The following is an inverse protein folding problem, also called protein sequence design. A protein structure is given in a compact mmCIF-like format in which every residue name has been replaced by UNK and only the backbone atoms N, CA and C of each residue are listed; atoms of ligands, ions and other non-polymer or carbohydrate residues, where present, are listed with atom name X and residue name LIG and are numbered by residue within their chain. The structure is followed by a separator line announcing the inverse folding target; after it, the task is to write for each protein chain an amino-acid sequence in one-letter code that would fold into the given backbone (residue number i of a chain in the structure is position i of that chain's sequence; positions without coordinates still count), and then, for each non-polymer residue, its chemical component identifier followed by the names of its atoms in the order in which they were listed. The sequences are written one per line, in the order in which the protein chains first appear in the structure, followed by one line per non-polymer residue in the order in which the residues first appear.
data_IF_888301730607
#
_entry.id   IF_888301730607
#
_cell.length_a   1.000
_cell.length_b   1.000
_cell.length_c   1.000
_cell.angle_alpha   90.00
_cell.angle_beta   90.00
_cell.angle_gamma   90.00
#
_symmetry.space_group_name_H-M   'P 1'
#
loop_
_entity.id
_entity.type
_entity.pdbx_description
1 polymer ?
#
# COMPACT_ATOMS: atom_id res chain seq x y z
N UNK A 1 21.04 57.43 -4.01
CA UNK A 1 21.88 56.10 -4.56
C UNK A 1 22.65 55.20 -3.86
N UNK A 2 23.72 55.19 -2.82
CA UNK A 2 24.18 54.98 -1.49
C UNK A 2 22.83 53.51 -0.67
N UNK A 3 21.89 54.18 -0.44
CA UNK A 3 20.66 53.53 -0.06
C UNK A 3 20.01 52.15 -1.07
N UNK A 4 19.99 52.47 -2.15
CA UNK A 4 19.70 51.64 -3.41
C UNK A 4 20.95 50.55 -3.42
N UNK A 5 22.27 50.95 -3.62
CA UNK A 5 23.08 49.87 -3.47
C UNK A 5 23.20 49.26 -2.57
N UNK A 6 23.14 49.84 -1.65
CA UNK A 6 23.22 48.84 0.04
C UNK A 6 22.06 47.68 0.12
N UNK A 7 20.55 48.01 -0.17
CA UNK A 7 19.31 47.37 0.04
C UNK A 7 19.47 46.60 -1.20
N UNK A 8 20.15 46.58 -2.32
CA UNK A 8 20.14 45.47 -3.36
C UNK A 8 20.51 44.38 -3.03
N UNK A 9 22.50 45.09 -2.50
CA UNK A 9 23.49 43.89 -1.46
C UNK A 9 22.47 43.08 -0.32
N UNK A 10 21.86 43.83 0.57
CA UNK A 10 21.56 42.86 1.20
C UNK A 10 20.08 42.20 0.85
N UNK A 11 19.22 42.47 -0.44
CA UNK A 11 18.39 41.49 -1.16
C UNK A 11 19.27 40.12 -1.94
N UNK A 12 20.19 40.32 -2.34
CA UNK A 12 20.86 39.45 -2.80
C UNK A 12 21.33 38.42 -1.40
N UNK A 13 22.23 38.72 -0.32
CA UNK A 13 22.26 38.27 0.98
C UNK A 13 21.21 37.70 1.66
N UNK A 14 20.08 38.11 1.42
CA UNK A 14 18.91 37.59 1.76
C UNK A 14 17.94 36.74 1.23
N UNK A 15 18.64 36.56 -0.36
CA UNK A 15 17.87 35.68 -1.29
C UNK A 15 18.45 34.35 -1.01
N UNK A 16 20.27 34.58 -0.91
CA UNK A 16 20.53 33.21 -0.90
C UNK A 16 20.71 32.60 0.43
N UNK A 17 20.88 33.62 1.86
CA UNK A 17 20.44 32.63 2.79
C UNK A 17 19.04 32.57 3.07
N UNK A 18 17.77 32.47 2.04
CA UNK A 18 16.19 31.74 2.44
C UNK A 18 16.79 30.83 1.42
N UNK A 19 17.28 30.54 0.81
CA UNK A 19 17.43 29.51 -0.93
C UNK A 19 18.26 28.41 0.18
N UNK A 20 19.33 28.84 0.86
CA UNK A 20 20.31 27.93 1.87
C UNK A 20 19.02 27.14 2.97
N UNK A 21 18.31 27.97 3.70
CA UNK A 21 17.34 27.19 4.55
C UNK A 21 16.60 26.55 4.21
N UNK A 22 16.18 27.15 3.13
CA UNK A 22 14.99 26.20 1.96
C UNK A 22 15.63 24.85 1.71
N UNK A 23 17.22 24.63 1.25
CA UNK A 23 17.89 23.95 0.87
C UNK A 23 17.88 22.72 1.92
N UNK A 24 18.32 23.23 3.49
CA UNK A 24 18.71 22.24 4.12
C UNK A 24 17.64 21.86 4.85
N UNK A 25 15.97 22.54 5.07
CA UNK A 25 14.88 21.38 5.07
C UNK A 25 14.38 20.04 3.77
N UNK A 26 14.90 20.47 3.26
CA UNK A 26 14.82 19.51 2.07
C UNK A 26 15.88 18.14 2.27
N UNK A 27 16.61 18.12 3.24
CA UNK A 27 17.68 17.15 3.84
C UNK A 27 17.41 16.18 4.11
N UNK A 28 16.26 16.74 4.97
CA UNK A 28 15.74 15.50 6.03
C UNK A 28 13.58 15.04 5.37
N UNK A 29 13.60 13.67 5.68
CA UNK A 29 12.19 13.25 4.79
C UNK A 29 11.16 14.29 6.12
N UNK A 30 11.59 14.57 7.08
CA UNK A 30 10.66 15.15 7.61
C UNK A 30 10.06 16.75 7.79
N UNK A 31 10.70 17.16 6.99
CA UNK A 31 10.44 18.81 6.56
C UNK A 31 10.48 18.89 5.17
N UNK A 32 11.29 18.05 4.59
CA UNK A 32 11.45 17.98 3.38
C UNK A 32 9.95 18.28 2.16
N UNK A 33 9.40 18.64 0.92
CA UNK A 33 8.32 19.18 0.63
C UNK A 33 8.54 19.12 -1.07
N UNK A 34 7.34 19.26 -1.56
CA UNK A 34 7.29 19.05 -3.01
C UNK A 34 8.04 17.74 -3.79
N UNK A 35 8.55 18.44 -4.79
CA UNK A 35 9.57 17.33 -5.93
C UNK A 35 10.33 16.88 -5.13
N UNK A 36 11.24 17.08 -3.95
CA UNK A 36 12.17 16.59 -2.63
C UNK A 36 11.99 15.67 -2.42
N UNK A 37 10.40 15.24 -1.74
CA UNK A 37 9.91 14.11 -1.02
C UNK A 37 9.75 13.07 -2.23
N UNK A 38 9.66 13.07 -3.89
CA UNK A 38 9.34 12.31 -4.56
C UNK A 38 10.80 11.77 -4.73
N UNK A 39 11.84 12.38 -4.84
CA UNK A 39 13.16 11.82 -5.39
C UNK A 39 13.33 11.16 -3.68
N UNK A 40 12.93 11.85 -2.51
CA UNK A 40 13.65 10.87 -1.54
C UNK A 40 13.00 9.77 -1.29
N UNK A 41 11.93 9.06 -2.32
CA UNK A 41 11.09 7.95 -2.14
C UNK A 41 11.26 7.44 -3.36
N UNK A 42 12.17 7.85 -4.62
CA UNK A 42 12.74 7.24 -5.15
C UNK A 42 14.13 6.41 -4.87
N UNK A 43 14.88 6.76 -4.15
CA UNK A 43 15.94 6.81 -2.73
C UNK A 43 16.22 5.68 -2.59
N UNK A 44 15.16 5.34 -1.94
CA UNK A 44 14.40 4.55 -1.01
C UNK A 44 13.55 3.39 -1.47
N UNK A 45 13.01 3.88 -2.65
CA UNK A 45 12.11 2.49 -3.24
C UNK A 45 12.12 2.30 -4.25
N UNK A 46 12.55 3.21 -5.40
CA UNK A 46 12.74 3.57 -6.72
C UNK A 46 11.17 3.73 -7.15
N UNK A 47 11.01 2.72 -7.88
CA UNK A 47 9.48 3.02 -8.42
C UNK A 47 8.49 2.54 -7.75
N UNK A 48 8.89 1.73 -6.56
CA UNK A 48 7.47 0.96 -5.52
C UNK A 48 6.71 1.78 -4.73
N UNK A 49 6.92 3.07 -4.82
CA UNK A 49 6.35 4.13 -4.28
C UNK A 49 6.31 5.48 -4.65
N UNK A 50 4.81 5.53 -5.51
CA UNK A 50 5.03 6.90 -5.95
C UNK A 50 3.89 7.84 -5.54
N UNK A 51 3.74 8.64 -5.46
CA UNK A 51 2.76 9.90 -5.21
C UNK A 51 1.66 9.81 -5.98
N UNK A 52 0.70 9.70 -5.22
CA UNK A 52 -0.81 9.31 -6.14
C UNK A 52 -1.06 10.90 -6.42
N UNK A 53 -1.74 10.76 -7.51
CA UNK A 53 -2.47 12.10 -7.94
C UNK A 53 -3.30 12.97 -6.93
N UNK A 54 -2.38 14.33 -6.46
CA UNK A 54 -3.22 15.10 -5.52
C UNK A 54 -3.08 14.54 -4.46
N UNK A 55 -2.07 13.77 -3.76
CA UNK A 55 -1.63 13.58 -2.33
C UNK A 55 -0.89 14.54 -1.85
N UNK A 56 -1.11 14.61 -0.79
CA UNK A 56 -0.57 15.62 0.18
C UNK A 56 0.70 15.43 0.53
N UNK A 57 1.82 16.21 0.38
CA UNK A 57 2.77 15.85 1.55
C UNK A 57 3.00 15.43 2.93
N UNK A 58 2.32 15.65 3.67
CA UNK A 58 1.65 14.85 5.03
C UNK A 58 1.72 14.06 4.33
N UNK A 59 0.42 13.69 3.94
CA UNK A 59 0.01 11.86 3.39
C UNK A 59 1.70 10.80 2.64
N UNK A 60 2.02 11.87 2.16
CA UNK A 60 3.38 10.78 1.15
C UNK A 60 4.11 10.57 2.00
N UNK A 61 4.57 11.45 2.59
CA UNK A 61 5.78 11.46 3.98
C UNK A 61 5.22 10.43 5.10
N UNK A 62 3.77 10.36 5.53
CA UNK A 62 3.09 9.52 6.41
C UNK A 62 4.13 7.74 5.04
N UNK A 63 3.25 7.52 4.29
CA UNK A 63 3.56 6.26 3.57
C UNK A 63 4.66 6.24 3.21
N UNK A 64 5.95 7.02 3.09
CA UNK A 64 7.35 6.52 2.94
C UNK A 64 8.00 6.05 4.51
N UNK A 65 7.30 7.28 5.41
CA UNK A 65 7.98 6.15 6.73
C UNK A 65 6.94 4.94 7.12
N UNK A 66 6.00 4.64 6.95
CA UNK A 66 5.73 3.62 7.16
C UNK A 66 6.52 2.25 6.52
N UNK A 67 6.46 2.63 5.07
CA UNK A 67 7.16 1.46 4.52
C UNK A 67 8.83 1.00 4.38
N UNK A 68 9.17 2.60 5.31
CA UNK A 68 10.93 2.57 6.05
C UNK A 68 11.08 1.27 6.97
N UNK A 69 9.97 1.38 8.06
CA UNK A 69 9.78 0.64 9.14
C UNK A 69 8.96 -0.52 9.49
N UNK A 70 8.47 -0.57 8.07
CA UNK A 70 7.64 -1.87 7.73
C UNK A 70 7.76 -2.97 8.37
N UNK A 71 7.64 -3.73 9.40
CA UNK A 71 7.62 -5.20 9.15
C UNK A 71 7.65 -6.12 8.19
N UNK A 72 8.96 -6.73 7.77
CA UNK A 72 8.86 -7.71 6.78
C UNK A 72 9.72 -9.23 6.87
N UNK A 73 9.21 -10.09 6.33
CA UNK A 73 10.10 -11.25 6.03
C UNK A 73 9.46 -12.00 7.28
N UNK A 74 7.95 -11.64 8.02
CA UNK A 74 7.10 -12.56 9.24
C UNK A 74 5.81 -13.31 8.33
N UNK A 75 5.18 -13.99 9.29
CA UNK A 75 3.81 -14.20 8.87
C UNK A 75 3.52 -12.87 9.10
N UNK A 76 3.05 -12.04 10.26
CA UNK A 76 2.87 -10.87 10.70
C UNK A 76 2.78 -10.20 9.58
N UNK A 77 3.56 -9.50 8.42
CA UNK A 77 3.71 -8.87 7.55
C UNK A 77 2.80 -8.66 6.19
N UNK A 78 3.11 -10.23 6.22
CA UNK A 78 1.89 -11.08 4.69
C UNK A 78 0.51 -10.54 5.80
N UNK A 79 0.10 -10.85 6.76
CA UNK A 79 -1.47 -10.30 6.90
C UNK A 79 -1.42 -9.55 6.97
N UNK A 80 0.00 -8.33 7.30
CA UNK A 80 -0.76 -6.44 7.51
C UNK A 80 -0.86 -6.40 6.23
N UNK A 81 0.26 -6.62 4.89
CA UNK A 81 0.44 -5.81 3.68
C UNK A 81 -1.08 -6.03 2.88
N UNK A 82 -1.42 -7.52 3.06
CA UNK A 82 -2.50 -8.10 2.42
C UNK A 82 -3.60 -7.68 2.93
N UNK A 83 -3.88 -7.41 4.09
CA UNK A 83 -5.11 -6.42 5.26
C UNK A 83 -5.37 -4.91 4.93
N UNK A 84 -4.05 -4.41 4.48
CA UNK A 84 -3.98 -3.32 4.00
C UNK A 84 -4.58 -3.07 2.85
N UNK A 85 -4.07 -3.56 2.13
CA UNK A 85 -4.48 -3.67 0.23
C UNK A 85 -5.43 -3.83 0.20
N UNK A 86 -6.78 -4.92 0.59
CA UNK A 86 -7.37 -5.59 0.31
C UNK A 86 -8.89 -5.27 1.61
N UNK A 87 -8.30 -4.66 2.66
CA UNK A 87 -9.33 -4.49 3.86
C UNK A 87 -9.96 -5.95 4.50
N UNK A 88 -9.24 -7.11 4.06
CA UNK A 88 -9.22 -8.24 4.63
C UNK A 88 -8.28 -9.39 4.79
N UNK A 89 -8.35 -9.96 5.95
CA UNK A 89 -7.43 -10.82 6.65
C UNK A 89 -7.29 -11.64 5.94
N UNK A 90 -5.76 -12.45 5.24
CA UNK A 90 -5.93 -13.35 4.31
C UNK A 90 -5.98 -14.59 5.45
N UNK A 91 -5.75 -15.45 4.52
CA UNK A 91 -5.83 -17.14 5.81
C UNK A 91 -3.97 -17.05 5.04
N UNK A 92 -3.03 -17.69 6.08
CA UNK A 92 -1.81 -18.07 6.38
C UNK A 92 -1.67 -18.91 6.46
N UNK A 93 -1.33 -20.22 6.18
CA UNK A 93 -0.69 -21.58 6.69
C UNK A 93 0.82 -21.77 6.41
N UNK A 94 1.45 -22.08 7.46
CA UNK A 94 3.05 -23.03 7.04
C UNK A 94 3.27 -24.02 7.38
N UNK A 95 3.36 -24.70 6.61
CA UNK A 95 3.46 -26.03 6.72
C UNK A 95 4.38 -26.96 7.87
N UNK A 96 5.23 -26.31 8.31
CA UNK A 96 6.15 -26.48 9.09
C UNK A 96 5.63 -26.16 10.68
N UNK A 97 5.26 -25.11 11.10
CA UNK A 97 4.15 -24.53 12.01
C UNK A 97 2.81 -25.59 12.58
N UNK A 98 3.22 -25.97 13.87
CA UNK A 98 2.21 -27.07 14.44
C UNK A 98 1.13 -26.33 15.08
N UNK A 99 0.54 -24.80 14.64
CA UNK A 99 -0.47 -24.08 14.85
C UNK A 99 -1.33 -24.57 13.84
N UNK A 100 -0.81 -24.27 12.45
CA UNK A 100 -1.37 -24.53 11.54
C UNK A 100 -1.67 -25.47 10.77
N UNK A 101 -1.14 -26.78 11.49
CA UNK A 101 -1.19 -28.10 10.70
C UNK A 101 -1.14 -29.49 11.47
N UNK A 102 -1.87 -28.66 12.68
CA UNK A 102 -2.33 -29.24 14.23
C UNK A 102 -1.14 -29.82 15.18
N UNK A 103 -1.41 -29.70 16.28
CA UNK A 103 -1.10 -30.35 16.77
C UNK A 103 -1.46 -30.71 18.62
N UNK A 104 -1.35 -31.69 19.72
CA UNK A 104 -2.31 -31.66 20.79
C UNK A 104 -2.73 -30.36 21.47
N UNK A 105 -4.08 -30.13 21.83
CA UNK A 105 -4.26 -28.86 22.66
C UNK A 105 -4.41 -27.79 21.32
N UNK A 106 -4.68 -27.78 20.28
CA UNK A 106 -4.76 -26.85 19.24
C UNK A 106 -6.34 -26.65 18.62
N UNK A 107 -6.75 -25.67 18.81
CA UNK A 107 -7.96 -25.68 18.17
C UNK A 107 -7.75 -25.84 16.62
N UNK A 108 -8.65 -27.11 15.81
CA UNK A 108 -8.66 -27.53 14.46
C UNK A 108 -8.09 -28.59 14.55
N UNK A 109 -7.90 -29.51 15.25
CA UNK A 109 -6.83 -30.48 14.66
C UNK A 109 -7.40 -31.63 14.69
N UNK A 110 -7.36 -32.82 13.91
CA UNK A 110 -7.61 -34.47 13.91
C UNK A 110 -8.50 -34.45 12.60
N UNK A 111 -8.51 -35.87 11.94
CA UNK A 111 -8.52 -36.49 10.83
C UNK A 111 -10.18 -36.24 9.99
N UNK A 112 -10.32 -35.48 9.28
CA UNK A 112 -11.53 -34.76 8.63
C UNK A 112 -12.38 -34.12 9.25
N UNK A 113 -11.61 -33.11 10.07
CA UNK A 113 -11.67 -31.84 10.55
C UNK A 113 -11.05 -30.60 9.72
N UNK A 114 -11.90 -29.72 9.83
CA UNK A 114 -11.20 -27.77 8.60
C UNK A 114 -9.96 -27.98 8.97
N UNK A 115 -8.91 -28.06 8.34
CA UNK A 115 -7.20 -28.00 9.23
C UNK A 115 -6.26 -27.88 7.58
N UNK A 116 -5.23 -27.88 7.74
CA UNK A 116 -4.35 -28.58 6.95
C UNK A 116 -3.14 -28.96 7.37
N UNK A 117 -2.32 -29.81 6.65
CA UNK A 117 -1.51 -30.44 6.88
C UNK A 117 -0.15 -30.53 6.65
N UNK A 118 0.64 -30.40 7.87
CA UNK A 118 1.95 -30.16 7.24
C UNK A 118 3.38 -30.88 6.74
N UNK A 119 4.21 -30.41 6.65
CA UNK A 119 5.47 -31.19 6.05
C UNK A 119 6.09 -30.93 6.66
N UNK A 120 7.68 -31.72 7.42
CA UNK A 120 8.90 -31.11 7.87
C UNK A 120 9.77 -31.05 6.55
N UNK A 121 9.05 -31.81 5.30
CA UNK A 121 10.34 -32.41 3.89
C UNK A 121 9.65 -31.13 2.97
N UNK A 122 8.80 -30.15 3.65
CA UNK A 122 8.40 -29.09 2.73
C UNK A 122 8.85 -27.34 3.42
N UNK A 123 10.60 -27.31 3.20
CA UNK A 123 10.78 -26.52 4.46
C UNK A 123 10.95 -24.85 3.36
N UNK A 124 10.76 -23.78 3.72
CA UNK A 124 10.71 -22.62 3.28
C UNK A 124 9.37 -22.00 2.39
N UNK A 125 8.25 -23.03 2.53
CA UNK A 125 7.16 -22.41 2.22
C UNK A 125 5.83 -21.88 3.02
N UNK A 126 5.10 -21.05 2.09
CA UNK A 126 4.01 -21.14 2.99
C UNK A 126 2.81 -20.99 2.04
N UNK A 127 1.59 -21.24 2.37
CA UNK A 127 0.21 -21.56 1.37
C UNK A 127 -0.43 -20.18 1.79
N UNK A 128 -0.75 -19.03 0.84
CA UNK A 128 -1.72 -17.63 1.09
C UNK A 128 -3.08 -17.82 0.50
N UNK A 129 -4.27 -18.01 1.18
CA UNK A 129 -5.53 -17.25 0.44
C UNK A 129 -5.57 -16.22 1.16
N UNK A 130 -5.62 -14.91 -0.01
CA UNK A 130 -5.91 -13.81 -0.61
C UNK A 130 -7.11 -13.66 -1.01
N UNK A 131 -7.61 -12.28 -0.62
CA UNK A 131 -9.25 -11.86 -0.88
C UNK A 131 -9.43 -11.26 -1.80
N UNK A 132 -10.40 -11.00 -2.75
CA UNK A 132 -9.84 -9.49 -3.48
C UNK A 132 -10.74 -8.29 -2.56
N UNK A 133 -10.58 -7.08 -2.74
CA UNK A 133 -11.21 -6.30 -2.06
C UNK A 133 -12.82 -5.92 -2.07
N UNK A 134 -13.74 -5.40 -1.06
CA UNK A 134 -14.92 -5.68 -1.21
C UNK A 134 -15.67 -4.32 -1.83
N UNK A 135 -15.82 -4.57 -3.80
CA UNK A 135 -16.02 -3.46 -4.37
C UNK A 135 -16.86 -2.67 -3.44
N UNK A 136 -16.55 -1.33 -3.93
CA UNK A 136 -17.46 -0.14 -3.27
C UNK A 136 -18.44 0.74 -3.93
N UNK A 137 -18.43 -0.19 -5.37
CA UNK A 137 -19.49 0.49 -6.51
C UNK A 137 -18.50 1.46 -7.27
N UNK A 138 -19.49 1.93 -8.04
CA UNK A 138 -18.96 3.28 -8.89
C UNK A 138 -19.71 4.31 -8.11
N UNK A 139 -18.63 5.44 -7.30
CA UNK A 139 -19.57 6.77 -7.24
C UNK A 139 -20.54 7.37 -7.86
N UNK A 140 -21.21 7.63 -7.63
CA UNK A 140 -22.86 8.38 -8.34
C UNK A 140 -23.07 7.18 -9.68
N UNK A 141 -23.14 6.41 -9.66
CA UNK A 141 -23.55 5.54 -10.74
C UNK A 141 -24.43 3.97 -9.93
N UNK A 142 -25.58 4.05 -10.40
CA UNK A 142 -26.79 3.45 -9.72
C UNK A 142 -26.54 1.91 -10.25
N UNK A 143 -26.66 0.64 -8.98
CA UNK A 143 -26.44 -0.56 -9.42
C UNK A 143 -27.61 -0.83 -10.60
N UNK A 144 -27.33 -2.16 -11.03
CA UNK A 144 -28.72 -2.78 -11.65
C UNK A 144 -29.80 -3.14 -11.48
N UNK A 145 -30.83 -2.73 -11.95
CA UNK A 145 -32.09 -2.84 -11.79
C UNK A 145 -32.68 -1.48 -10.35
N UNK A 146 -32.03 -0.44 -10.75
CA UNK A 146 -32.69 0.82 -9.93
C UNK A 146 -32.84 2.01 -11.38
N UNK A 147 -34.01 2.22 -11.20
CA UNK A 147 -34.52 3.50 -11.58
C UNK A 147 -33.77 5.10 -11.46
N UNK A 148 -32.97 5.22 -11.76
CA UNK A 148 -32.30 6.63 -11.29
C UNK A 148 -32.11 7.76 -12.80
N UNK A 149 -32.38 7.11 -14.10
CA UNK A 149 -32.73 7.65 -15.37
C UNK A 149 -33.83 8.54 -15.55
N UNK A 150 -34.27 9.83 -15.76
CA UNK A 150 -35.28 10.61 -15.99
C UNK A 150 -35.10 11.92 -16.08
N UNK A 151 -36.00 12.73 -16.85
CA UNK A 151 -36.00 14.21 -17.29
C UNK A 151 -36.28 14.60 -16.35
N UNK A 152 -35.32 15.79 -16.26
CA UNK A 152 -35.43 16.66 -15.08
C UNK A 152 -34.96 16.76 -13.77
N UNK A 153 -34.09 15.41 -14.00
CA UNK A 153 -33.19 15.02 -12.49
C UNK A 153 -31.47 14.70 -13.06
N UNK A 154 -30.55 14.82 -12.22
CA UNK A 154 -29.11 14.24 -12.72
C UNK A 154 -29.08 12.91 -12.78
N UNK A 155 -28.98 12.49 -14.42
CA UNK A 155 -28.95 11.01 -14.51
C UNK A 155 -28.13 10.80 -13.63
N UNK A 156 -28.11 9.46 -12.96
CA UNK A 156 -27.23 8.23 -12.73
C UNK A 156 -26.95 7.01 -12.87
N UNK A 157 -27.72 6.74 -14.02
CA UNK A 157 -28.19 5.73 -15.23
C UNK A 157 -26.79 5.61 -15.97
N UNK A 158 -25.79 5.01 -15.89
CA UNK A 158 -24.67 4.89 -16.89
C UNK A 158 -24.09 3.57 -17.07
N UNK A 159 -23.45 3.04 -18.23
CA UNK A 159 -22.45 1.93 -17.97
C UNK A 159 -21.49 2.02 -17.49
N UNK A 160 -21.28 1.42 -16.36
CA UNK A 160 -19.92 1.46 -15.58
C UNK A 160 -19.04 0.68 -16.38
N UNK A 161 -17.63 1.57 -16.39
CA UNK A 161 -16.35 0.84 -16.96
C UNK A 161 -15.36 0.12 -15.92
N UNK A 162 -14.26 -0.22 -16.16
CA UNK A 162 -13.72 -0.06 -15.32
C UNK A 162 -12.46 1.00 -15.17
N UNK A 163 -12.45 1.76 -15.77
CA UNK A 163 -11.76 3.09 -15.30
C UNK A 163 -12.75 4.11 -14.35
N UNK A 164 -14.05 3.57 -14.30
CA UNK A 164 -14.79 4.32 -13.33
C UNK A 164 -14.60 3.57 -12.08
N UNK A 165 -13.97 2.78 -11.61
CA UNK A 165 -13.43 1.96 -10.57
C UNK A 165 -12.18 2.50 -9.67
N UNK A 166 -12.38 3.50 -9.02
CA UNK A 166 -11.10 4.77 -8.43
C UNK A 166 -9.96 3.58 -7.86
N UNK A 167 -9.02 3.44 -7.49
CA UNK A 167 -8.36 2.37 -6.65
C UNK A 167 -8.75 0.76 -6.57
N UNK A 168 -8.75 0.86 -7.71
CA UNK A 168 -8.51 -0.83 -8.43
C UNK A 168 -8.01 -2.04 -7.83
N UNK A 169 -7.28 -2.55 -6.51
CA UNK A 169 -6.20 -3.74 -6.49
C UNK A 169 -6.50 -4.84 -7.18
N UNK A 170 -5.80 -4.83 -8.13
CA UNK A 170 -5.44 -6.46 -8.81
C UNK A 170 -5.14 -7.58 -8.48
N UNK A 171 -5.03 -8.55 -9.01
CA UNK A 171 -4.22 -9.83 -8.65
C UNK A 171 -2.92 -9.60 -8.55
N UNK A 172 -2.14 -9.24 -9.50
CA UNK A 172 -0.52 -8.69 -9.40
C UNK A 172 -0.27 -7.65 -8.46
N UNK A 173 -1.21 -7.12 -7.93
CA UNK A 173 -0.83 -6.04 -7.27
C UNK A 173 -1.02 -6.80 -5.28
N UNK A 174 -1.80 -7.68 -5.63
CA UNK A 174 -1.35 -8.58 -4.22
C UNK A 174 -0.31 -10.05 -4.10
N UNK A 175 -0.20 -10.51 -5.31
CA UNK A 175 1.25 -10.88 -5.72
C UNK A 175 2.37 -10.39 -5.53
N UNK A 176 2.50 -9.08 -6.10
CA UNK A 176 3.69 -7.51 -5.64
C UNK A 176 3.89 -7.60 -4.18
N UNK A 177 2.66 -7.17 -3.42
CA UNK A 177 2.36 -7.31 -1.64
C UNK A 177 3.07 -8.22 -0.89
N UNK A 178 2.97 -9.59 -1.35
CA UNK A 178 3.43 -10.71 -0.78
C UNK A 178 4.48 -10.81 -1.26
N UNK A 179 5.19 -10.72 -2.50
CA UNK A 179 6.67 -10.40 -2.93
C UNK A 179 7.32 -9.41 -1.88
N UNK A 180 7.15 -8.07 -1.77
CA UNK A 180 7.60 -7.32 -1.37
C UNK A 180 8.26 -7.23 0.12
N UNK A 181 7.29 -8.15 0.95
CA UNK A 181 7.12 -8.36 2.43
C UNK A 181 8.09 -10.14 2.95
N UNK A 182 7.83 -11.12 1.33
CA UNK A 182 7.76 -12.13 1.90
C UNK A 182 9.76 -12.11 2.18
N UNK A 183 9.72 -13.58 3.11
CA UNK A 183 11.86 -13.58 2.82
C UNK A 183 12.39 -14.14 1.87
N UNK A 184 13.56 -13.65 1.51
CA UNK A 184 14.11 -14.06 0.16
C UNK A 184 14.39 -15.47 0.80
N UNK A 185 13.81 -16.53 -0.82
CA UNK A 185 14.49 -17.70 -0.53
C UNK A 185 13.25 -18.55 -0.56
N UNK A 186 12.51 -17.99 0.04
CA UNK A 186 11.02 -18.49 0.17
C UNK A 186 9.94 -18.83 -0.83
N UNK A 187 9.23 -19.81 -0.96
CA UNK A 187 7.95 -19.85 -1.87
C UNK A 187 6.96 -19.61 -1.25
N UNK A 188 6.44 -18.71 -1.48
CA UNK A 188 4.84 -18.47 -0.87
C UNK A 188 3.40 -19.07 -2.10
N UNK A 189 2.85 -19.67 -1.96
CA UNK A 189 1.62 -20.06 -2.98
C UNK A 189 0.66 -19.66 -2.53
N UNK A 190 0.12 -18.55 -3.60
CA UNK A 190 -1.05 -17.61 -3.23
C UNK A 190 -2.29 -18.58 -4.00
N UNK A 191 -3.80 -18.79 -3.56
CA UNK A 191 -4.75 -18.66 -4.10
C UNK A 191 -5.59 -17.21 -3.71
N UNK A 192 -6.21 -16.72 -5.12
CA UNK A 192 -6.86 -15.36 -4.95
C UNK A 192 -8.30 -16.03 -4.91
N UNK A 193 -9.14 -15.57 -3.79
CA UNK A 193 -10.51 -15.34 -4.20
C UNK A 193 -11.44 -14.33 -3.75
N UNK A 194 -12.72 -14.51 -3.92
CA UNK A 194 -13.94 -13.29 -3.13
C UNK A 194 -14.12 -13.32 -2.32
#
# INVERSE_FOLDING_TARGET
MLDAVLSGWAACWAFLYSLYAYARLQTRILTATDGWLDVIAGDFFGTAIVRKQHQTDASFRATIIINLFRERATRASVIAILTELTGRVPVVIEPQRPADTGAYSVPNTGYGVNGAYGSMLLPAQAFVTAFRPVGSGIPYVAGYGISTGGYGVASRAEYGSLSMIEDTVTDADIYAAIDSVKVAGTAVWARITT
#
